data_IF_919609535975
#
_entry.id   IF_919609535975
#
_cell.length_a   1.000
_cell.length_b   1.000
_cell.length_c   1.000
_cell.angle_alpha   90.00
_cell.angle_beta   90.00
_cell.angle_gamma   90.00
#
_symmetry.space_group_name_H-M   'P 1'
#
loop_
_entity.id
_entity.type
_entity.pdbx_description
1 polymer ?
#
# COMPACT_ATOMS: atom_id res chain seq x y z
N UNK A 1 -0.24 -0.21 -5.33
CA UNK A 1 0.68 0.17 -4.19
C UNK A 1 1.41 1.79 -4.92
N UNK A 2 1.87 1.86 -5.80
CA UNK A 2 2.18 2.95 -5.66
C UNK A 2 1.64 4.41 -5.71
N UNK A 3 0.43 4.39 -6.88
CA UNK A 3 -0.52 5.77 -6.69
C UNK A 3 -1.21 5.76 -5.22
N UNK A 4 -1.44 4.48 -4.70
CA UNK A 4 -2.15 4.50 -3.40
C UNK A 4 -1.05 5.53 -2.18
N UNK A 5 0.09 4.62 -2.66
CA UNK A 5 1.26 5.69 -1.33
C UNK A 5 1.55 6.82 -1.58
N UNK A 6 1.70 7.53 -3.35
CA UNK A 6 1.98 8.85 -3.53
C UNK A 6 0.67 9.61 -2.92
N UNK A 7 -1.35 9.03 -3.15
CA UNK A 7 -1.83 9.63 -2.73
C UNK A 7 -2.36 9.37 -1.45
N UNK A 8 -1.95 8.74 -0.28
CA UNK A 8 -2.31 8.98 0.96
C UNK A 8 -1.16 9.23 1.91
N UNK A 9 0.28 8.90 1.66
CA UNK A 9 1.71 9.32 2.12
C UNK A 9 2.57 10.05 1.40
N UNK A 10 1.77 11.03 0.18
CA UNK A 10 3.07 11.67 -0.29
C UNK A 10 4.24 10.93 -1.03
N UNK A 11 4.42 10.25 -1.43
CA UNK A 11 5.15 9.33 -1.47
C UNK A 11 5.83 9.24 -3.06
N UNK A 12 6.64 9.96 -3.19
CA UNK A 12 6.99 10.35 -4.84
C UNK A 12 7.53 8.86 -5.78
N UNK A 13 6.34 8.87 -6.81
CA UNK A 13 6.97 7.61 -8.20
C UNK A 13 8.40 7.42 -8.07
N UNK A 14 8.90 8.24 -8.20
CA UNK A 14 10.95 8.32 -8.08
C UNK A 14 11.54 7.61 -6.81
N UNK A 15 10.63 7.59 -5.89
CA UNK A 15 11.18 6.59 -4.63
C UNK A 15 11.52 5.00 -5.19
N UNK A 16 10.57 4.45 -5.91
CA UNK A 16 10.15 3.29 -6.32
C UNK A 16 11.02 3.01 -6.98
N UNK A 17 11.29 3.55 -8.08
CA UNK A 17 11.89 3.26 -9.23
C UNK A 17 13.52 3.10 -8.91
N UNK A 18 13.73 3.74 -8.31
CA UNK A 18 15.25 3.97 -7.37
C UNK A 18 15.23 3.06 -6.39
N UNK A 19 14.39 2.05 -5.78
CA UNK A 19 14.50 0.62 -4.74
C UNK A 19 14.96 -0.45 -5.43
N UNK A 20 15.73 -0.93 -4.71
CA UNK A 20 16.15 -2.45 -5.28
C UNK A 20 15.18 -3.14 -5.53
N UNK A 21 15.08 -4.05 -6.68
CA UNK A 21 14.43 -5.07 -6.69
C UNK A 21 13.82 -6.12 -5.23
N UNK A 22 14.71 -6.45 -4.61
CA UNK A 22 14.08 -7.00 -3.04
C UNK A 22 13.56 -6.07 -2.33
N UNK A 23 13.97 -4.97 -2.42
CA UNK A 23 13.07 -3.77 -1.42
C UNK A 23 12.11 -3.53 -2.03
N UNK A 24 11.65 -3.60 -3.19
CA UNK A 24 10.43 -3.24 -4.07
C UNK A 24 9.57 -4.31 -3.86
N UNK A 25 9.88 -5.64 -3.55
CA UNK A 25 9.26 -6.88 -3.52
C UNK A 25 8.66 -6.74 -1.74
N UNK A 26 9.42 -6.78 -1.06
CA UNK A 26 8.72 -6.46 0.36
C UNK A 26 7.60 -5.22 0.56
N UNK A 27 7.96 -4.08 -0.26
CA UNK A 27 7.67 -2.99 0.00
C UNK A 27 5.57 -3.92 -0.83
N UNK A 28 6.08 -4.26 -1.48
CA UNK A 28 4.58 -4.82 -2.08
C UNK A 28 3.74 -5.73 -1.22
N UNK A 29 4.89 -6.83 -0.27
CA UNK A 29 4.31 -7.48 0.30
C UNK A 29 3.23 -6.38 1.72
N UNK A 30 4.15 -5.41 2.04
CA UNK A 30 3.52 -5.10 3.17
C UNK A 30 2.23 -4.47 2.57
N UNK A 31 2.59 -3.90 1.39
CA UNK A 31 1.29 -2.98 0.63
C UNK A 31 -0.06 -4.12 0.54
N UNK A 32 0.07 -5.36 0.35
CA UNK A 32 -0.67 -5.66 0.01
C UNK A 32 -1.54 -6.53 1.49
N UNK A 33 -0.65 -6.62 2.69
CA UNK A 33 -1.24 -6.74 4.07
C UNK A 33 -1.83 -5.33 4.16
N UNK A 34 -1.33 -4.34 3.87
CA UNK A 34 -2.12 -3.39 4.54
C UNK A 34 -3.45 -2.93 4.04
N UNK A 35 -3.87 -3.42 2.72
CA UNK A 35 -5.33 -3.14 1.90
C UNK A 35 -6.06 -4.27 2.45
N UNK A 36 -5.43 -5.65 2.72
CA UNK A 36 -6.57 -6.99 3.40
C UNK A 36 -6.88 -5.91 4.45
N UNK A 37 -6.59 -5.32 5.53
CA UNK A 37 -6.16 -4.49 6.97
C UNK A 37 -7.40 -3.79 6.72
N UNK A 38 -7.64 -2.87 5.62
CA UNK A 38 -8.39 -2.02 5.01
C UNK A 38 -9.55 -2.29 5.06
N UNK A 39 -9.88 -3.73 4.36
CA UNK A 39 -10.53 -4.54 3.23
C UNK A 39 -11.56 -5.07 4.78
N UNK A 40 -10.81 -5.71 5.56
CA UNK A 40 -11.01 -6.56 7.08
C UNK A 40 -11.91 -5.11 7.58
N UNK A 41 -11.46 -3.65 8.05
CA UNK A 41 -12.05 -2.68 8.39
C UNK A 41 -13.41 -2.42 8.25
N UNK A 42 -13.27 -2.19 6.55
CA UNK A 42 -14.30 -2.08 5.82
C UNK A 42 -15.71 -3.08 5.94
N UNK A 43 -15.58 -4.17 6.43
CA UNK A 43 -16.71 -5.74 6.74
C UNK A 43 -17.12 -5.79 7.58
N UNK A 44 -16.35 -5.04 9.01
CA UNK A 44 -17.05 -4.88 9.70
C UNK A 44 -17.74 -3.46 10.68
N UNK A 45 -17.94 -2.63 9.34
CA UNK A 45 -18.83 -2.02 9.76
C UNK A 45 -20.29 -1.96 9.40
N UNK A 46 -21.01 -1.75 9.90
CA UNK A 46 -22.24 -1.98 10.33
C UNK A 46 -23.04 -1.21 9.34
N UNK A 47 -23.76 -1.70 7.84
CA UNK A 47 -24.43 -1.38 7.13
C UNK A 47 -25.51 -0.41 7.68
N UNK A 48 -25.15 0.54 7.42
CA UNK A 48 -26.28 1.84 8.11
C UNK A 48 -27.31 2.18 7.26
#
# INVERSE_FOLDING_TARGET
MMYYYWKTKGIVPSVFYNMRKGELLVLMAFYDREMEELKANFDDMPAF
#
